data_IF_042421831181
#
_entry.id   IF_042421831181
#
_cell.length_a   1.000
_cell.length_b   1.000
_cell.length_c   1.000
_cell.angle_alpha   90.00
_cell.angle_beta   90.00
_cell.angle_gamma   90.00
#
_symmetry.space_group_name_H-M   'P 1'
#
loop_
_entity.id
_entity.type
_entity.pdbx_description
1 polymer ?
#
# COMPACT_ATOMS: atom_id res chain seq x y z
N UNK A 1 15.11 13.05 -9.81
CA UNK A 1 14.80 11.90 -9.44
C UNK A 1 13.66 12.83 -8.81
N UNK A 2 12.74 12.39 -9.41
CA UNK A 2 11.13 12.46 -9.04
C UNK A 2 11.11 11.50 -7.89
N UNK A 3 10.20 12.08 -7.02
CA UNK A 3 9.94 11.33 -5.78
C UNK A 3 9.13 10.24 -6.21
N UNK A 4 9.87 9.06 -5.43
CA UNK A 4 9.53 7.27 -5.89
C UNK A 4 7.98 7.12 -5.54
N UNK A 5 7.32 6.39 -6.09
CA UNK A 5 6.06 6.02 -5.97
C UNK A 5 6.06 5.65 -4.88
N UNK A 6 5.04 6.26 -3.51
CA UNK A 6 5.04 5.44 -2.25
C UNK A 6 4.04 4.66 -2.32
N UNK A 7 3.55 3.83 -1.90
CA UNK A 7 2.85 3.27 -1.11
C UNK A 7 2.54 3.23 0.26
N UNK A 8 1.19 2.87 0.89
CA UNK A 8 0.97 3.05 2.17
C UNK A 8 0.13 1.23 2.09
N UNK A 9 1.01 0.67 3.03
CA UNK A 9 -0.22 -0.74 3.41
C UNK A 9 -0.60 -0.95 4.70
N UNK A 10 -2.03 -1.20 4.81
CA UNK A 10 -2.82 -0.92 5.93
C UNK A 10 -3.77 -1.99 5.92
N UNK A 11 -4.75 -1.88 7.26
CA UNK A 11 -6.20 -2.76 7.10
C UNK A 11 -7.31 -1.95 6.90
N UNK A 12 -8.13 -2.37 6.15
CA UNK A 12 -9.92 -1.56 6.04
C UNK A 12 -10.67 -1.87 7.18
N UNK A 13 -11.49 -1.47 7.15
CA UNK A 13 -12.66 -1.47 8.58
C UNK A 13 -13.15 -2.69 8.43
N UNK A 14 -13.04 -3.63 7.41
CA UNK A 14 -13.50 -4.89 7.09
C UNK A 14 -12.54 -6.31 7.56
N UNK A 15 -11.39 -5.75 8.08
CA UNK A 15 -10.10 -6.12 8.45
C UNK A 15 -8.86 -7.03 6.89
N UNK A 16 -9.49 -6.38 5.61
CA UNK A 16 -8.54 -6.60 4.44
C UNK A 16 -7.54 -5.97 4.50
N UNK A 17 -6.81 -6.36 4.23
CA UNK A 17 -5.16 -5.67 3.66
C UNK A 17 -5.61 -4.69 2.41
N UNK A 18 -5.06 -3.76 2.47
CA UNK A 18 -5.32 -2.29 1.99
C UNK A 18 -3.78 -1.88 0.88
N UNK A 19 -3.14 -2.24 0.04
CA UNK A 19 -2.34 -1.17 -0.42
C UNK A 19 -2.95 -0.12 -1.63
N UNK A 20 -2.07 1.27 -0.83
CA UNK A 20 -2.68 2.44 -2.12
C UNK A 20 -1.33 3.03 -2.02
N UNK A 21 -1.18 4.07 -3.41
CA UNK A 21 -0.30 4.73 -3.48
C UNK A 21 -0.69 5.86 -2.81
N UNK A 22 0.27 7.11 -2.99
CA UNK A 22 -0.29 8.14 -1.67
C UNK A 22 -0.26 9.15 -2.53
N UNK A 23 -0.15 9.33 -4.12
CA UNK A 23 -1.24 10.14 -5.16
C UNK A 23 -2.57 9.58 -5.49
N UNK A 24 -3.07 7.88 -5.11
CA UNK A 24 -4.16 7.30 -5.23
C UNK A 24 -4.41 6.82 -7.28
N UNK A 25 -3.07 6.72 -7.21
CA UNK A 25 -2.90 6.48 -8.72
C UNK A 25 -3.12 4.80 -9.49
N UNK A 26 -2.34 4.23 -7.70
CA UNK A 26 -2.78 2.12 -7.93
C UNK A 26 -2.81 1.99 -6.23
N UNK A 27 -3.68 0.76 -6.77
CA UNK A 27 -3.60 0.12 -5.28
C UNK A 27 -4.94 -0.92 -5.32
N UNK A 28 -5.06 -2.08 -4.18
CA UNK A 28 -5.35 -2.96 -4.42
C UNK A 28 -5.88 -3.10 -2.65
N UNK A 29 -7.17 -4.12 -2.62
CA UNK A 29 -7.62 -4.88 -1.82
C UNK A 29 -7.15 -6.34 -1.58
N UNK A 30 -6.55 -7.14 -0.50
CA UNK A 30 -5.81 -8.58 -0.60
C UNK A 30 -6.35 -9.17 0.45
N UNK A 31 -6.11 -10.29 0.74
CA UNK A 31 -6.24 -11.29 1.67
C UNK A 31 -5.20 -11.05 2.84
N UNK A 32 -4.04 -10.75 2.56
CA UNK A 32 -3.31 -10.58 3.91
C UNK A 32 -2.41 -9.83 3.41
N UNK A 33 -1.66 -9.03 4.66
CA UNK A 33 -0.54 -8.22 4.74
C UNK A 33 0.64 -8.46 3.62
N UNK A 34 1.04 -9.65 3.41
CA UNK A 34 1.97 -10.31 2.98
C UNK A 34 1.63 -10.09 1.63
N UNK A 35 0.81 -10.52 1.34
CA UNK A 35 0.41 -9.76 -0.35
C UNK A 35 0.33 -8.42 -1.05
N UNK A 36 -0.09 -7.63 0.29
CA UNK A 36 -0.29 -5.89 0.10
C UNK A 36 0.98 -5.71 -0.09
N UNK A 37 2.23 -6.14 0.83
CA UNK A 37 3.65 -5.41 1.05
C UNK A 37 4.21 -5.75 -0.50
N UNK A 38 3.91 -7.37 -0.71
CA UNK A 38 4.46 -7.79 -2.27
C UNK A 38 4.28 -7.23 -3.17
N UNK A 39 2.91 -6.56 -3.76
CA UNK A 39 2.53 -5.84 -4.77
C UNK A 39 2.89 -4.51 -4.38
N UNK A 40 3.03 -3.55 -3.36
CA UNK A 40 3.79 -2.23 -2.99
C UNK A 40 5.15 -2.43 -3.21
N UNK A 41 6.14 -3.84 -2.85
CA UNK A 41 7.14 -3.85 -3.02
C UNK A 41 7.38 -4.18 -4.74
N UNK A 42 6.48 -4.75 -5.80
CA UNK A 42 6.74 -4.91 -6.77
C UNK A 42 6.94 -3.64 -7.83
N UNK A 43 5.69 -2.90 -7.50
CA UNK A 43 5.06 -1.43 -7.86
C UNK A 43 6.50 -0.48 -7.50
N UNK A 44 7.08 -0.47 -6.73
CA UNK A 44 7.98 0.72 -6.12
C UNK A 44 9.62 0.02 -6.61
N UNK A 45 10.03 -1.23 -7.04
CA UNK A 45 10.96 -1.51 -8.18
C UNK A 45 11.57 -2.35 -6.55
N UNK A 46 10.95 -2.86 -5.64
CA UNK A 46 12.06 -3.25 -4.64
C UNK A 46 12.49 -2.26 -3.76
N UNK A 47 12.11 -0.42 -3.57
CA UNK A 47 12.51 0.30 -2.86
C UNK A 47 11.76 -0.05 -1.13
N UNK A 48 13.41 -0.04 -0.04
CA UNK A 48 12.13 -0.46 1.38
C UNK A 48 11.71 1.04 1.69
N UNK A 49 12.51 2.35 1.14
CA UNK A 49 11.99 3.50 1.96
C UNK A 49 10.39 3.42 1.32
N UNK A 50 9.94 2.97 -0.07
CA UNK A 50 8.80 3.16 -0.48
C UNK A 50 7.55 2.15 -0.01
N UNK A 51 7.52 1.32 1.07
CA UNK A 51 6.61 1.13 1.45
C UNK A 51 5.95 1.20 2.87
N UNK A 52 5.20 2.12 3.00
CA UNK A 52 4.69 2.50 4.54
C UNK A 52 4.01 1.36 4.98
N UNK A 53 3.97 1.18 6.31
CA UNK A 53 2.95 0.51 7.37
C UNK A 53 2.20 1.29 7.79
N UNK A 54 0.60 1.46 7.54
CA UNK A 54 0.00 2.41 8.86
C UNK A 54 -0.76 1.21 9.49
N UNK A 55 -0.98 1.51 10.77
CA UNK A 55 -1.16 0.80 11.95
C UNK A 55 -2.97 1.79 12.18
N UNK A 56 -2.94 2.89 11.21
CA UNK A 56 -4.44 3.17 11.26
C UNK A 56 -5.24 2.76 10.37
N UNK A 57 -6.59 2.47 10.54
CA UNK A 57 -7.35 2.02 9.26
C UNK A 57 -7.07 2.70 8.01
N UNK A 58 -7.29 2.04 7.16
CA UNK A 58 -6.41 2.58 5.71
C UNK A 58 -8.24 3.16 5.33
N UNK A 59 -9.09 3.74 4.91
CA UNK A 59 -10.11 4.32 4.16
C UNK A 59 -9.88 4.40 3.09
N UNK A 60 -9.64 3.04 1.93
CA UNK A 60 -9.45 3.30 0.48
C UNK A 60 -10.91 4.39 -0.25
N UNK A 61 -10.91 5.37 -0.22
CA UNK A 61 -11.58 6.32 -0.68
C UNK A 61 -11.23 6.68 -2.55
N UNK A 62 -11.28 5.68 -3.28
CA UNK A 62 -11.56 5.28 -4.72
C UNK A 62 -12.84 5.92 -5.04
#
# INVERSE_FOLDING_TARGET
MGPGLHFLVGQDAQGRWVAVEARGLAGGIFRSRRDAIHYAAAETRGRPDAVGLSLERIDLRI
#
